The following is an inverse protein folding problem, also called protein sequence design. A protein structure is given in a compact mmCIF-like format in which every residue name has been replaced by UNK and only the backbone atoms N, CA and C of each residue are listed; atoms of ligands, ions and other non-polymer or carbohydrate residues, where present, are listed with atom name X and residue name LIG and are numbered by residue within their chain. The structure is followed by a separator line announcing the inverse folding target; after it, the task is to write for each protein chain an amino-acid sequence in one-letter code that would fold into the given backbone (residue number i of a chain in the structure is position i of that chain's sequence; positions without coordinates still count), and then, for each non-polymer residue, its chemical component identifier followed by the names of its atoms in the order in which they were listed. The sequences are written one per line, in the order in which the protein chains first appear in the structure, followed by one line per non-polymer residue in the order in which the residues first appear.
data_IF_508320235016
#
_entry.id   IF_508320235016
#
_cell.length_a   1.000
_cell.length_b   1.000
_cell.length_c   1.000
_cell.angle_alpha   90.00
_cell.angle_beta   90.00
_cell.angle_gamma   90.00
#
_symmetry.space_group_name_H-M   'P 1'
#
loop_
_entity.id
_entity.type
_entity.pdbx_description
1 polymer ?
2 non-polymer ?
3 water ?
#
# COMPACT_ATOMS: atom_id res chain seq x y z
N UNK A 1 -33.07 8.58 -5.41
CA UNK A 1 -31.75 7.94 -5.40
C UNK A 1 -31.56 7.15 -4.11
N UNK A 2 -30.72 6.11 -4.19
CA UNK A 2 -30.52 5.22 -3.05
C UNK A 2 -29.51 5.77 -2.04
N UNK A 3 -28.60 6.65 -2.47
CA UNK A 3 -27.57 7.17 -1.60
C UNK A 3 -27.65 8.68 -1.54
N UNK A 4 -27.03 9.25 -0.50
CA UNK A 4 -27.05 10.68 -0.25
C UNK A 4 -25.68 11.10 0.25
N UNK A 5 -24.91 11.78 -0.59
CA UNK A 5 -23.58 12.23 -0.21
C UNK A 5 -23.66 13.35 0.84
N UNK A 6 -22.76 13.28 1.82
CA UNK A 6 -22.73 14.29 2.87
C UNK A 6 -21.39 15.03 2.94
N UNK A 7 -20.31 14.44 2.45
CA UNK A 7 -19.00 15.07 2.52
C UNK A 7 -18.07 14.40 1.52
N UNK A 8 -17.02 15.12 1.15
CA UNK A 8 -15.99 14.59 0.26
C UNK A 8 -14.81 14.08 1.08
N UNK A 9 -14.43 12.82 0.85
CA UNK A 9 -13.30 12.24 1.56
C UNK A 9 -11.98 12.56 0.86
N UNK A 10 -11.97 12.52 -0.47
CA UNK A 10 -10.77 12.83 -1.22
C UNK A 10 -10.91 12.57 -2.71
N UNK A 11 -10.12 13.27 -3.52
CA UNK A 11 -10.10 13.10 -4.97
C UNK A 11 -8.67 12.89 -5.44
N UNK A 12 -8.55 12.33 -6.64
CA UNK A 12 -7.23 12.09 -7.20
C UNK A 12 -7.32 11.22 -8.44
N UNK A 13 -6.21 10.54 -8.74
CA UNK A 13 -6.16 9.67 -9.90
C UNK A 13 -7.12 8.50 -9.76
N UNK A 14 -7.36 8.06 -8.53
CA UNK A 14 -8.31 6.94 -8.29
C UNK A 14 -9.73 7.36 -8.67
N UNK A 15 -10.05 8.66 -8.56
CA UNK A 15 -11.40 9.13 -8.74
C UNK A 15 -11.79 10.14 -7.68
N UNK A 16 -13.05 10.09 -7.23
CA UNK A 16 -13.54 10.99 -6.19
C UNK A 16 -14.35 10.18 -5.20
N UNK A 17 -13.89 10.14 -3.94
CA UNK A 17 -14.52 9.35 -2.89
C UNK A 17 -15.37 10.27 -2.03
N UNK A 18 -16.62 9.87 -1.81
CA UNK A 18 -17.57 10.64 -1.03
C UNK A 18 -18.03 9.84 0.18
N UNK A 19 -18.20 10.52 1.31
CA UNK A 19 -18.88 9.94 2.47
C UNK A 19 -20.38 10.09 2.25
N UNK A 20 -21.09 8.97 2.21
CA UNK A 20 -22.50 8.97 1.85
C UNK A 20 -23.33 8.27 2.91
N UNK A 21 -24.64 8.45 2.79
CA UNK A 21 -25.61 7.85 3.71
C UNK A 21 -26.37 6.77 2.96
N UNK A 22 -26.27 5.53 3.45
CA UNK A 22 -26.98 4.40 2.85
C UNK A 22 -28.44 4.49 3.27
N UNK A 23 -29.25 5.15 2.44
CA UNK A 23 -30.65 5.41 2.78
C UNK A 23 -31.46 4.13 2.93
N UNK A 24 -31.06 3.04 2.29
CA UNK A 24 -31.83 1.81 2.30
C UNK A 24 -31.23 0.74 3.21
N UNK A 25 -30.23 1.09 4.02
CA UNK A 25 -29.61 0.16 4.96
C UNK A 25 -29.45 0.82 6.33
N UNK A 26 -30.49 1.50 6.78
CA UNK A 26 -30.51 2.09 8.11
C UNK A 26 -29.71 3.37 8.26
N UNK A 27 -29.27 3.98 7.16
CA UNK A 27 -28.53 5.22 7.26
C UNK A 27 -27.07 5.07 7.63
N UNK A 28 -26.50 3.89 7.42
CA UNK A 28 -25.09 3.68 7.74
C UNK A 28 -24.20 4.49 6.80
N UNK A 29 -22.99 4.77 7.28
CA UNK A 29 -22.00 5.48 6.47
C UNK A 29 -21.37 4.54 5.46
N UNK A 30 -21.23 5.02 4.22
CA UNK A 30 -20.59 4.27 3.14
C UNK A 30 -19.66 5.22 2.40
N UNK A 31 -18.89 4.65 1.48
CA UNK A 31 -17.93 5.41 0.67
C UNK A 31 -18.27 5.18 -0.80
N UNK A 32 -18.69 6.24 -1.49
CA UNK A 32 -19.00 6.19 -2.90
C UNK A 32 -17.81 6.67 -3.72
N UNK A 33 -17.37 5.86 -4.66
CA UNK A 33 -16.28 6.21 -5.57
C UNK A 33 -16.83 6.28 -6.98
N UNK A 34 -16.91 7.49 -7.53
CA UNK A 34 -17.35 7.71 -8.90
C UNK A 34 -16.14 7.82 -9.81
N UNK A 35 -16.17 7.10 -10.92
CA UNK A 35 -15.08 7.12 -11.89
C UNK A 35 -15.67 7.19 -13.29
N UNK A 36 -15.23 8.17 -14.08
CA UNK A 36 -15.70 8.31 -15.45
C UNK A 36 -15.03 7.29 -16.35
N UNK A 37 -15.79 6.78 -17.32
CA UNK A 37 -15.33 5.75 -18.24
C UNK A 37 -15.63 6.19 -19.66
N UNK A 38 -14.61 6.19 -20.51
CA UNK A 38 -14.75 6.63 -21.89
C UNK A 38 -15.45 5.53 -22.69
N UNK A 39 -16.76 5.69 -22.89
CA UNK A 39 -17.54 4.72 -23.64
C UNK A 39 -17.41 4.99 -25.15
N UNK A 40 -17.52 3.93 -25.94
CA UNK A 40 -17.43 4.05 -27.38
C UNK A 40 -18.68 3.57 -28.10
N UNK A 43 -19.47 -0.36 -25.67
CA UNK A 43 -18.52 0.72 -25.88
C UNK A 43 -17.55 0.90 -24.74
N UNK A 44 -17.93 0.40 -23.57
CA UNK A 44 -17.05 0.49 -22.41
C UNK A 44 -15.80 -0.36 -22.62
N UNK A 45 -14.63 0.14 -22.22
CA UNK A 45 -13.40 -0.65 -22.40
C UNK A 45 -13.46 -1.98 -21.68
N UNK A 46 -12.93 -3.02 -22.33
CA UNK A 46 -12.98 -4.36 -21.76
C UNK A 46 -12.06 -4.50 -20.55
N UNK A 47 -10.97 -3.73 -20.51
CA UNK A 47 -10.08 -3.80 -19.36
C UNK A 47 -10.73 -3.27 -18.10
N UNK A 48 -11.65 -2.31 -18.22
CA UNK A 48 -12.37 -1.82 -17.06
C UNK A 48 -13.44 -2.80 -16.61
N UNK A 49 -14.15 -3.42 -17.57
CA UNK A 49 -15.16 -4.41 -17.23
C UNK A 49 -14.53 -5.62 -16.55
N UNK A 50 -13.34 -6.01 -17.01
CA UNK A 50 -12.67 -7.16 -16.43
C UNK A 50 -12.15 -6.85 -15.02
N UNK A 51 -11.69 -5.61 -14.79
CA UNK A 51 -11.19 -5.26 -13.47
C UNK A 51 -12.30 -5.20 -12.44
N UNK A 52 -13.53 -4.89 -12.86
CA UNK A 52 -14.65 -4.88 -11.92
C UNK A 52 -15.04 -6.29 -11.54
N UNK A 53 -15.01 -7.22 -12.50
CA UNK A 53 -15.36 -8.61 -12.21
C UNK A 53 -14.38 -9.22 -11.21
N UNK A 54 -13.10 -8.86 -11.29
CA UNK A 54 -12.14 -9.33 -10.30
C UNK A 54 -12.43 -8.74 -8.94
N UNK A 55 -12.94 -7.51 -8.89
CA UNK A 55 -13.24 -6.88 -7.61
C UNK A 55 -14.45 -7.53 -6.94
N UNK A 56 -15.47 -7.88 -7.74
CA UNK A 56 -16.63 -8.55 -7.18
C UNK A 56 -16.34 -10.00 -6.84
N UNK A 57 -15.43 -10.64 -7.60
CA UNK A 57 -14.98 -11.98 -7.25
C UNK A 57 -14.18 -11.98 -5.96
N UNK A 58 -13.32 -10.97 -5.78
CA UNK A 58 -12.58 -10.83 -4.53
C UNK A 58 -13.50 -10.49 -3.37
N UNK A 59 -14.66 -9.89 -3.64
CA UNK A 59 -15.62 -9.60 -2.58
C UNK A 59 -16.29 -10.88 -2.07
N UNK A 60 -16.42 -11.90 -2.92
CA UNK A 60 -17.07 -13.14 -2.51
C UNK A 60 -16.34 -13.80 -1.35
N UNK A 61 -15.02 -13.63 -1.27
CA UNK A 61 -14.27 -14.21 -0.16
C UNK A 61 -14.49 -13.44 1.13
N UNK A 62 -14.81 -12.15 1.04
CA UNK A 62 -15.04 -11.28 2.20
C UNK A 62 -13.84 -11.33 3.16
N UNK A 63 -12.68 -10.97 2.64
CA UNK A 63 -11.48 -10.96 3.45
C UNK A 63 -11.55 -9.82 4.46
N UNK A 64 -11.24 -10.07 5.74
CA UNK A 64 -11.42 -9.02 6.75
C UNK A 64 -10.43 -7.88 6.64
N UNK A 65 -9.32 -8.06 5.94
CA UNK A 65 -8.29 -7.02 5.84
C UNK A 65 -8.35 -6.26 4.52
N UNK A 66 -9.46 -6.37 3.79
CA UNK A 66 -9.72 -5.52 2.63
C UNK A 66 -11.09 -4.88 2.82
N UNK A 67 -11.25 -3.69 2.25
CA UNK A 67 -12.49 -2.95 2.43
C UNK A 67 -13.63 -3.69 1.71
N UNK A 68 -14.83 -3.63 2.30
CA UNK A 68 -15.97 -4.35 1.75
C UNK A 68 -16.54 -3.62 0.55
N UNK A 69 -16.96 -4.39 -0.46
CA UNK A 69 -17.64 -3.85 -1.63
C UNK A 69 -19.12 -4.17 -1.50
N UNK A 70 -19.93 -3.15 -1.23
CA UNK A 70 -21.36 -3.33 -1.00
C UNK A 70 -22.17 -3.38 -2.28
N UNK A 71 -21.96 -2.40 -3.17
CA UNK A 71 -22.79 -2.29 -4.36
C UNK A 71 -21.99 -1.66 -5.49
N UNK A 72 -22.43 -1.92 -6.71
CA UNK A 72 -21.85 -1.34 -7.92
C UNK A 72 -22.98 -0.78 -8.76
N UNK A 73 -22.89 0.51 -9.11
CA UNK A 73 -23.90 1.20 -9.88
C UNK A 73 -23.30 1.72 -11.18
N UNK A 74 -24.17 1.90 -12.17
CA UNK A 74 -23.75 2.33 -13.50
C UNK A 74 -24.54 3.55 -13.93
N UNK A 75 -23.95 4.32 -14.84
CA UNK A 75 -24.59 5.52 -15.38
C UNK A 75 -23.93 5.92 -16.70
N UNK A 83 -19.99 7.84 -13.93
CA UNK A 83 -20.15 6.85 -14.99
C UNK A 83 -20.02 5.44 -14.41
N UNK A 84 -19.43 5.36 -13.22
CA UNK A 84 -19.25 4.07 -12.54
C UNK A 84 -19.09 4.37 -11.05
N UNK A 85 -20.08 3.94 -10.25
CA UNK A 85 -20.11 4.24 -8.82
C UNK A 85 -19.86 2.96 -8.04
N UNK A 86 -18.86 2.97 -7.18
CA UNK A 86 -18.52 1.85 -6.31
C UNK A 86 -18.88 2.20 -4.88
N UNK A 87 -19.61 1.30 -4.21
CA UNK A 87 -20.08 1.50 -2.85
C UNK A 87 -19.24 0.62 -1.94
N UNK A 88 -18.40 1.24 -1.12
CA UNK A 88 -17.57 0.53 -0.16
C UNK A 88 -18.04 0.81 1.26
N UNK A 89 -17.63 -0.06 2.18
CA UNK A 89 -17.86 0.20 3.59
C UNK A 89 -17.03 1.40 4.03
N UNK A 90 -17.54 2.13 5.02
CA UNK A 90 -16.91 3.36 5.47
C UNK A 90 -15.98 3.08 6.65
N UNK A 91 -14.73 3.55 6.53
CA UNK A 91 -13.76 3.52 7.62
C UNK A 91 -13.48 4.94 8.03
N UNK A 92 -13.32 5.17 9.34
CA UNK A 92 -13.28 6.53 9.87
C UNK A 92 -11.96 7.24 9.57
N UNK A 93 -10.86 6.52 9.46
CA UNK A 93 -9.57 7.17 9.27
C UNK A 93 -8.64 6.24 8.50
N UNK A 94 -7.53 6.81 8.03
CA UNK A 94 -6.47 6.07 7.37
C UNK A 94 -5.28 5.91 8.32
N UNK A 95 -4.14 5.48 7.79
CA UNK A 95 -2.97 5.24 8.63
C UNK A 95 -2.29 6.53 9.05
N UNK A 96 -2.25 7.53 8.16
CA UNK A 96 -1.60 8.79 8.50
C UNK A 96 -2.32 9.49 9.65
N UNK A 97 -3.65 9.51 9.62
CA UNK A 97 -4.41 10.10 10.71
C UNK A 97 -4.19 9.34 12.01
N UNK A 98 -4.02 8.03 11.93
CA UNK A 98 -3.73 7.25 13.13
C UNK A 98 -2.34 7.57 13.68
N UNK A 99 -1.35 7.68 12.79
CA UNK A 99 0.01 7.99 13.25
C UNK A 99 0.14 9.43 13.73
N UNK A 100 -0.70 10.33 13.22
CA UNK A 100 -0.64 11.72 13.66
C UNK A 100 -1.30 11.92 15.03
N UNK A 101 -2.28 11.07 15.37
CA UNK A 101 -3.04 11.22 16.60
C UNK A 101 -2.56 10.33 17.73
N UNK A 102 -1.66 9.38 17.46
CA UNK A 102 -1.21 8.47 18.51
C UNK A 102 -0.35 9.23 19.52
N UNK A 103 -0.57 9.04 20.82
CA UNK A 103 0.24 9.77 21.81
C UNK A 103 1.68 9.29 21.83
N UNK A 104 2.50 10.03 22.58
CA UNK A 104 3.90 9.70 22.72
C UNK A 104 4.07 8.46 23.59
N UNK A 105 5.18 7.72 23.43
CA UNK A 105 6.26 7.96 22.47
C UNK A 105 6.08 7.24 21.14
N UNK A 106 4.83 7.03 20.73
CA UNK A 106 4.53 6.41 19.46
C UNK A 106 3.55 5.27 19.61
N UNK A 107 3.50 4.43 18.59
CA UNK A 107 2.59 3.28 18.55
C UNK A 107 3.14 2.20 19.48
N UNK A 108 2.30 1.52 20.26
CA UNK A 108 2.77 0.41 21.08
C UNK A 108 3.46 -0.66 20.23
N UNK A 109 4.43 -1.33 20.82
CA UNK A 109 5.25 -2.28 20.08
C UNK A 109 4.43 -3.45 19.55
N UNK A 110 3.53 -3.99 20.38
CA UNK A 110 2.69 -5.10 19.94
C UNK A 110 1.57 -4.65 19.01
N UNK A 111 1.20 -3.37 19.05
CA UNK A 111 0.23 -2.86 18.09
C UNK A 111 0.82 -2.82 16.69
N UNK A 112 2.10 -2.49 16.59
CA UNK A 112 2.78 -2.49 15.28
C UNK A 112 2.81 -3.90 14.71
N UNK A 113 3.13 -4.89 15.55
CA UNK A 113 3.16 -6.27 15.08
C UNK A 113 1.80 -6.71 14.55
N UNK A 114 0.72 -6.31 15.23
CA UNK A 114 -0.61 -6.72 14.80
C UNK A 114 -1.01 -6.04 13.51
N UNK A 115 -0.75 -4.73 13.39
CA UNK A 115 -1.13 -4.01 12.18
C UNK A 115 -0.30 -4.47 10.98
N UNK A 116 0.98 -4.77 11.19
CA UNK A 116 1.79 -5.30 10.11
C UNK A 116 1.33 -6.70 9.70
N UNK A 117 0.83 -7.48 10.65
CA UNK A 117 0.32 -8.81 10.32
C UNK A 117 -0.97 -8.72 9.52
N UNK A 118 -1.88 -7.83 9.91
CA UNK A 118 -3.10 -7.63 9.14
C UNK A 118 -2.80 -7.05 7.77
N UNK A 119 -1.79 -6.19 7.67
CA UNK A 119 -1.39 -5.65 6.37
C UNK A 119 -0.90 -6.75 5.45
N UNK A 120 -0.10 -7.69 5.99
CA UNK A 120 0.43 -8.77 5.17
C UNK A 120 -0.64 -9.79 4.83
N UNK A 121 -1.64 -9.98 5.69
CA UNK A 121 -2.72 -10.90 5.38
C UNK A 121 -3.54 -10.39 4.19
N UNK A 122 -3.97 -9.13 4.25
CA UNK A 122 -4.71 -8.57 3.14
C UNK A 122 -3.90 -8.47 1.87
N UNK A 123 -2.59 -8.25 2.00
CA UNK A 123 -1.73 -8.19 0.82
C UNK A 123 -1.48 -9.58 0.25
N UNK A 124 -1.28 -10.57 1.11
CA UNK A 124 -1.14 -11.95 0.63
C UNK A 124 -2.42 -12.45 -0.02
N UNK A 125 -3.58 -12.01 0.48
CA UNK A 125 -4.84 -12.36 -0.15
C UNK A 125 -4.92 -11.77 -1.56
N UNK A 126 -4.40 -10.56 -1.74
CA UNK A 126 -4.39 -9.96 -3.07
C UNK A 126 -3.38 -10.65 -3.98
N UNK A 127 -2.18 -10.95 -3.46
CA UNK A 127 -1.15 -11.58 -4.28
C UNK A 127 -1.50 -13.03 -4.59
N UNK A 128 -2.26 -13.70 -3.72
CA UNK A 128 -2.67 -15.06 -4.00
C UNK A 128 -3.58 -15.14 -5.22
N UNK A 129 -4.32 -14.06 -5.49
CA UNK A 129 -5.18 -13.99 -6.68
C UNK A 129 -4.56 -13.15 -7.79
N UNK A 130 -3.23 -12.93 -7.74
CA UNK A 130 -2.50 -12.22 -8.77
C UNK A 130 -3.03 -10.80 -8.97
N UNK A 131 -3.14 -10.07 -7.86
CA UNK A 131 -3.55 -8.67 -7.86
C UNK A 131 -2.45 -7.87 -7.19
N UNK A 132 -1.93 -6.88 -7.91
CA UNK A 132 -0.85 -6.02 -7.42
C UNK A 132 -1.45 -4.67 -7.07
N UNK A 133 -1.20 -4.20 -5.84
CA UNK A 133 -1.75 -2.92 -5.42
C UNK A 133 -1.11 -1.77 -6.19
N UNK A 134 0.21 -1.83 -6.40
CA UNK A 134 1.07 -0.92 -7.16
C UNK A 134 1.17 0.47 -6.55
N UNK A 135 0.39 0.81 -5.53
CA UNK A 135 0.48 2.14 -4.93
C UNK A 135 0.14 2.06 -3.45
N UNK A 136 0.80 1.15 -2.74
CA UNK A 136 0.57 0.99 -1.31
C UNK A 136 1.20 2.14 -0.55
N UNK A 137 0.39 2.81 0.28
CA UNK A 137 0.85 3.93 1.08
C UNK A 137 -0.12 4.11 2.23
N UNK A 138 0.32 4.74 3.32
CA UNK A 138 -0.58 4.94 4.48
C UNK A 138 -1.83 5.73 4.16
N UNK A 139 -1.88 6.43 3.02
CA UNK A 139 -3.08 7.19 2.68
C UNK A 139 -4.24 6.30 2.27
N UNK A 140 -3.95 5.11 1.72
CA UNK A 140 -4.98 4.16 1.33
C UNK A 140 -5.01 2.92 2.21
N UNK A 141 -4.41 2.98 3.39
CA UNK A 141 -4.49 1.93 4.40
C UNK A 141 -5.41 2.44 5.49
N UNK A 142 -6.60 1.85 5.59
CA UNK A 142 -7.63 2.32 6.50
C UNK A 142 -7.57 1.59 7.83
N UNK A 143 -7.86 2.31 8.90
CA UNK A 143 -7.81 1.77 10.26
C UNK A 143 -9.23 1.78 10.82
N UNK A 144 -9.80 0.60 11.00
CA UNK A 144 -11.15 0.48 11.54
C UNK A 144 -11.20 1.01 12.97
N UNK A 145 -12.38 1.51 13.36
CA UNK A 145 -12.57 2.03 14.71
C UNK A 145 -12.18 1.01 15.78
N UNK A 146 -12.26 -0.28 15.46
CA UNK A 146 -11.83 -1.33 16.37
C UNK A 146 -10.36 -1.69 16.20
N UNK A 147 -9.64 -1.00 15.31
CA UNK A 147 -8.22 -1.23 15.12
C UNK A 147 -7.86 -2.13 13.95
N UNK A 148 -8.84 -2.59 13.17
CA UNK A 148 -8.56 -3.47 12.05
C UNK A 148 -7.97 -2.69 10.88
N UNK A 149 -7.05 -3.34 10.16
CA UNK A 149 -6.42 -2.77 8.98
C UNK A 149 -7.18 -3.26 7.76
N UNK A 150 -7.57 -2.33 6.89
CA UNK A 150 -8.31 -2.66 5.67
C UNK A 150 -7.68 -1.94 4.50
N UNK A 151 -7.33 -2.69 3.46
CA UNK A 151 -6.76 -2.12 2.26
C UNK A 151 -7.86 -1.54 1.37
N UNK A 152 -7.52 -0.45 0.68
CA UNK A 152 -8.46 0.22 -0.22
C UNK A 152 -7.69 0.77 -1.41
N UNK A 153 -8.46 1.19 -2.42
CA UNK A 153 -7.92 1.81 -3.63
C UNK A 153 -6.96 0.86 -4.35
N UNK A 154 -7.54 -0.22 -4.86
CA UNK A 154 -6.80 -1.21 -5.63
C UNK A 154 -7.71 -1.84 -6.66
N UNK A 155 -7.11 -2.50 -7.64
CA UNK A 155 -7.84 -3.21 -8.67
C UNK A 155 -8.39 -2.35 -9.79
N UNK A 156 -8.26 -1.02 -9.71
CA UNK A 156 -8.76 -0.12 -10.73
C UNK A 156 -7.61 0.76 -11.21
N UNK A 157 -7.32 0.70 -12.51
CA UNK A 157 -6.25 1.49 -13.11
C UNK A 157 -6.75 2.88 -13.50
N UNK A 171 1.62 13.33 -6.61
CA UNK A 171 2.03 11.94 -6.60
C UNK A 171 3.19 11.73 -5.63
N UNK A 172 3.03 10.76 -4.73
CA UNK A 172 4.07 10.47 -3.71
C UNK A 172 4.90 9.28 -4.17
N UNK A 173 6.21 9.49 -4.28
CA UNK A 173 7.15 8.46 -4.66
C UNK A 173 7.85 7.83 -3.47
N UNK A 174 7.44 8.21 -2.24
CA UNK A 174 8.15 7.78 -1.04
C UNK A 174 8.04 6.28 -0.79
N UNK A 175 7.08 5.60 -1.43
CA UNK A 175 6.87 4.18 -1.21
C UNK A 175 7.03 3.36 -2.48
N UNK A 176 7.59 3.96 -3.54
CA UNK A 176 7.79 3.25 -4.79
C UNK A 176 8.98 2.30 -4.69
N UNK A 177 8.83 1.11 -5.26
CA UNK A 177 9.91 0.14 -5.27
C UNK A 177 11.03 0.61 -6.20
N UNK A 178 12.27 0.16 -5.95
CA UNK A 178 13.37 0.58 -6.83
C UNK A 178 13.19 0.17 -8.28
N UNK A 179 12.57 -0.98 -8.53
CA UNK A 179 12.32 -1.40 -9.92
C UNK A 179 11.24 -0.55 -10.58
N UNK A 180 10.38 0.10 -9.79
CA UNK A 180 9.41 1.02 -10.38
C UNK A 180 10.08 2.34 -10.75
N UNK A 181 10.97 2.84 -9.89
CA UNK A 181 11.71 4.06 -10.21
C UNK A 181 12.61 3.85 -11.42
N UNK A 182 13.20 2.67 -11.54
CA UNK A 182 14.05 2.34 -12.68
C UNK A 182 13.26 1.94 -13.91
N UNK A 183 11.95 1.70 -13.77
CA UNK A 183 11.08 1.28 -14.88
C UNK A 183 11.60 -0.01 -15.51
N UNK A 184 11.47 -1.09 -14.75
CA UNK A 184 11.94 -2.40 -15.19
C UNK A 184 10.87 -3.46 -14.99
N UNK A 185 10.52 -3.75 -13.74
CA UNK A 185 9.53 -4.76 -13.42
C UNK A 185 8.45 -4.16 -12.53
N UNK A 186 7.27 -4.75 -12.58
CA UNK A 186 6.12 -4.28 -11.83
C UNK A 186 5.31 -5.45 -11.27
N UNK A 187 5.99 -6.43 -10.71
CA UNK A 187 5.33 -7.64 -10.20
C UNK A 187 4.86 -7.39 -8.77
N UNK A 188 4.51 -8.48 -8.07
CA UNK A 188 4.01 -8.40 -6.70
C UNK A 188 5.06 -7.92 -5.68
N UNK A 189 6.36 -8.16 -5.87
CA UNK A 189 7.35 -7.58 -4.93
C UNK A 189 7.30 -6.06 -4.83
N UNK A 190 6.56 -5.38 -5.72
CA UNK A 190 6.41 -3.93 -5.62
C UNK A 190 5.71 -3.56 -4.32
N UNK A 191 4.69 -4.33 -3.95
CA UNK A 191 3.92 -4.01 -2.74
C UNK A 191 4.71 -4.35 -1.47
N UNK A 192 5.58 -5.34 -1.52
CA UNK A 192 6.35 -5.71 -0.34
C UNK A 192 7.38 -4.64 0.01
N UNK A 193 7.90 -3.93 -1.00
CA UNK A 193 8.79 -2.82 -0.72
C UNK A 193 8.05 -1.70 0.01
N UNK A 194 6.83 -1.39 -0.44
CA UNK A 194 6.02 -0.37 0.24
C UNK A 194 5.70 -0.80 1.67
N UNK A 195 5.50 -2.10 1.89
CA UNK A 195 5.26 -2.60 3.24
C UNK A 195 6.45 -2.30 4.13
N UNK A 196 7.67 -2.47 3.61
CA UNK A 196 8.86 -2.14 4.39
C UNK A 196 8.94 -0.67 4.73
N UNK A 197 8.58 0.20 3.78
CA UNK A 197 8.58 1.63 4.05
C UNK A 197 7.52 2.00 5.08
N UNK A 198 6.38 1.32 5.06
CA UNK A 198 5.35 1.55 6.07
C UNK A 198 5.76 0.93 7.39
N UNK A 199 6.47 -0.20 7.36
CA UNK A 199 6.97 -0.81 8.58
C UNK A 199 7.88 0.14 9.34
N UNK A 200 8.79 0.80 8.62
CA UNK A 200 9.68 1.77 9.28
C UNK A 200 8.91 2.98 9.77
N UNK A 201 7.89 3.41 9.02
CA UNK A 201 7.10 4.57 9.42
C UNK A 201 6.25 4.29 10.65
N UNK A 202 6.02 3.01 10.99
CA UNK A 202 5.32 2.68 12.22
C UNK A 202 6.10 3.19 13.44
N UNK A 203 7.41 2.92 13.47
CA UNK A 203 8.24 3.37 14.59
C UNK A 203 8.61 4.85 14.44
N UNK A 204 8.89 5.29 13.21
CA UNK A 204 9.35 6.65 12.99
C UNK A 204 8.21 7.67 13.07
N UNK A 205 7.01 7.29 12.66
CA UNK A 205 5.89 8.23 12.49
C UNK A 205 6.24 9.34 11.50
N UNK A 206 7.17 9.06 10.61
CA UNK A 206 7.58 9.96 9.54
C UNK A 206 8.18 9.11 8.42
N UNK A 207 7.99 9.52 7.17
CA UNK A 207 8.44 8.67 6.05
C UNK A 207 9.93 8.39 6.10
N UNK A 208 10.29 7.16 5.73
CA UNK A 208 11.68 6.73 5.75
C UNK A 208 12.46 7.33 4.57
N UNK A 209 12.01 7.04 3.36
CA UNK A 209 12.64 7.53 2.13
C UNK A 209 11.76 8.63 1.56
N UNK A 210 12.10 9.88 1.85
CA UNK A 210 11.31 11.04 1.44
C UNK A 210 12.10 11.80 0.37
N UNK A 211 11.92 11.37 -0.88
CA UNK A 211 12.57 12.01 -2.01
C UNK A 211 11.62 12.91 -2.79
N UNK A 212 12.20 13.75 -3.64
CA UNK A 212 11.45 14.74 -4.39
C UNK A 212 11.33 14.42 -5.87
N UNK A 213 11.98 13.37 -6.35
CA UNK A 213 11.90 12.99 -7.75
C UNK A 213 12.27 11.51 -7.89
N UNK A 214 12.23 11.02 -9.12
CA UNK A 214 12.56 9.62 -9.39
C UNK A 214 14.00 9.32 -9.03
N UNK A 215 14.93 10.14 -9.52
CA UNK A 215 16.34 9.90 -9.22
C UNK A 215 16.67 10.27 -7.77
N UNK A 216 15.93 11.23 -7.20
CA UNK A 216 16.17 11.60 -5.80
C UNK A 216 15.68 10.51 -4.86
N UNK A 217 14.51 9.93 -5.14
CA UNK A 217 13.98 8.86 -4.30
C UNK A 217 14.91 7.65 -4.31
N UNK A 218 15.41 7.27 -5.49
CA UNK A 218 16.32 6.13 -5.57
C UNK A 218 17.66 6.44 -4.92
N UNK A 219 18.07 7.71 -4.92
CA UNK A 219 19.33 8.07 -4.28
C UNK A 219 19.27 7.92 -2.76
N UNK A 220 18.18 8.39 -2.16
CA UNK A 220 18.02 8.26 -0.71
C UNK A 220 17.79 6.81 -0.28
N UNK A 221 17.32 5.96 -1.20
CA UNK A 221 17.18 4.54 -0.88
C UNK A 221 18.54 3.88 -0.79
N UNK A 222 19.38 4.10 -1.79
CA UNK A 222 20.72 3.50 -1.81
C UNK A 222 21.64 4.08 -0.76
N UNK A 223 21.29 5.23 -0.16
CA UNK A 223 22.09 5.75 0.94
C UNK A 223 21.92 4.92 2.21
N UNK A 224 20.84 4.14 2.31
CA UNK A 224 20.57 3.35 3.51
C UNK A 224 20.90 1.89 3.26
N UNK A 225 20.24 1.29 2.26
CA UNK A 225 20.45 -0.13 1.97
C UNK A 225 21.74 -0.41 1.24
N UNK A 226 22.44 0.62 0.78
CA UNK A 226 23.70 0.46 0.09
C UNK A 226 23.52 0.11 -1.38
N UNK A 227 24.63 0.22 -2.11
CA UNK A 227 24.60 -0.08 -3.54
C UNK A 227 24.53 -1.59 -3.74
N UNK A 228 23.57 -2.09 -4.52
CA UNK A 228 23.49 -3.53 -4.77
C UNK A 228 24.58 -4.00 -5.71
N UNK A 229 24.69 -5.31 -5.82
CA UNK A 229 25.65 -5.89 -6.75
C UNK A 229 25.30 -5.58 -8.18
N UNK A 230 26.32 -5.65 -9.04
CA UNK A 230 26.13 -5.36 -10.45
C UNK A 230 25.18 -6.35 -11.11
N UNK A 231 25.14 -7.59 -10.61
CA UNK A 231 24.20 -8.57 -11.14
C UNK A 231 22.78 -8.33 -10.66
N UNK A 232 22.59 -7.55 -9.60
CA UNK A 232 21.26 -7.22 -9.09
C UNK A 232 20.64 -6.02 -9.79
N UNK A 233 21.43 -5.25 -10.53
CA UNK A 233 20.89 -4.08 -11.23
C UNK A 233 20.21 -4.52 -12.51
N UNK A 234 18.99 -4.07 -12.80
CA UNK A 234 18.30 -4.49 -14.01
C UNK A 234 18.94 -3.91 -15.26
N UNK A 235 18.93 -4.71 -16.32
CA UNK A 235 19.51 -4.32 -17.59
C UNK A 235 18.49 -3.59 -18.46
N UNK A 236 19.00 -2.82 -19.42
CA UNK A 236 18.18 -2.02 -20.34
C UNK A 236 17.26 -1.07 -19.58
N UNK A 237 17.84 -0.37 -18.61
CA UNK A 237 17.15 0.71 -17.91
C UNK A 237 17.95 1.99 -18.15
N UNK A 238 17.28 3.13 -17.94
CA UNK A 238 17.91 4.42 -18.21
C UNK A 238 19.03 4.69 -17.21
N UNK A 239 18.76 4.51 -15.92
CA UNK A 239 19.74 4.82 -14.89
C UNK A 239 20.68 3.64 -14.69
N UNK A 240 21.99 3.79 -14.93
CA UNK A 240 22.93 2.72 -14.66
C UNK A 240 23.32 2.71 -13.18
N UNK A 241 24.02 1.63 -12.79
CA UNK A 241 24.50 1.53 -11.42
C UNK A 241 25.59 2.57 -11.14
N UNK A 242 26.36 2.95 -12.15
CA UNK A 242 27.40 3.96 -11.97
C UNK A 242 26.85 5.35 -11.74
N UNK A 243 25.56 5.58 -11.98
CA UNK A 243 24.96 6.89 -11.77
C UNK A 243 24.86 7.26 -10.29
N UNK A 244 25.05 6.30 -9.39
CA UNK A 244 24.97 6.53 -7.95
C UNK A 244 26.28 6.12 -7.29
N UNK A 245 26.76 6.96 -6.38
CA UNK A 245 27.98 6.69 -5.62
C UNK A 245 27.66 6.58 -4.13
N UNK A 246 26.59 5.87 -3.79
CA UNK A 246 26.12 5.79 -2.42
C UNK A 246 27.03 4.98 -1.51
N UNK A 247 28.10 4.38 -2.04
CA UNK A 247 29.13 3.67 -1.26
C UNK A 247 28.46 2.52 -0.51
N UNK A 248 28.59 2.44 0.81
CA UNK A 248 28.15 1.29 1.58
C UNK A 248 26.78 1.55 2.21
N UNK A 249 26.26 0.51 2.87
CA UNK A 249 24.99 0.60 3.56
C UNK A 249 25.18 1.09 4.99
N UNK A 250 24.07 1.34 5.67
CA UNK A 250 24.07 1.80 7.04
C UNK A 250 23.20 0.89 7.90
N UNK A 251 23.50 0.77 9.19
CA UNK A 251 22.63 -0.02 10.08
C UNK A 251 21.24 0.58 10.14
N UNK A 252 20.22 -0.28 10.03
CA UNK A 252 18.85 0.20 9.92
C UNK A 252 18.34 0.77 11.23
N UNK A 253 18.96 0.44 12.37
CA UNK A 253 18.49 0.97 13.64
C UNK A 253 18.85 2.43 13.84
N UNK A 254 19.62 3.04 12.93
CA UNK A 254 19.90 4.47 13.05
C UNK A 254 18.69 5.30 12.61
N UNK A 255 17.97 4.83 11.59
CA UNK A 255 16.77 5.51 11.13
C UNK A 255 15.52 4.94 11.78
N UNK A 256 15.52 3.66 12.12
CA UNK A 256 14.37 3.01 12.75
C UNK A 256 14.77 2.57 14.15
N UNK A 257 14.69 3.49 15.12
CA UNK A 257 14.97 3.14 16.49
C UNK A 257 13.82 2.33 17.09
N UNK A 258 14.11 1.66 18.20
CA UNK A 258 13.19 0.83 18.97
C UNK A 258 12.79 -0.45 18.26
N UNK A 259 13.33 -0.74 17.08
CA UNK A 259 13.01 -1.98 16.37
C UNK A 259 13.85 -3.11 16.96
N UNK A 260 13.27 -4.30 17.00
CA UNK A 260 13.94 -5.46 17.58
C UNK A 260 14.71 -6.22 16.50
N UNK A 261 15.36 -7.31 16.92
CA UNK A 261 16.14 -8.12 15.98
C UNK A 261 15.24 -8.77 14.94
N UNK A 262 14.12 -9.36 15.39
CA UNK A 262 13.21 -10.02 14.45
C UNK A 262 12.56 -9.00 13.51
N UNK A 263 12.17 -7.84 14.03
CA UNK A 263 11.64 -6.80 13.17
C UNK A 263 12.67 -6.24 12.22
N UNK A 264 13.93 -6.17 12.65
CA UNK A 264 15.00 -5.71 11.75
C UNK A 264 15.21 -6.68 10.61
N UNK A 265 15.23 -7.98 10.90
CA UNK A 265 15.43 -8.98 9.85
C UNK A 265 14.27 -8.97 8.87
N UNK A 266 13.04 -8.82 9.37
CA UNK A 266 11.89 -8.76 8.48
C UNK A 266 11.88 -7.47 7.68
N UNK A 267 12.30 -6.36 8.30
CA UNK A 267 12.33 -5.08 7.59
C UNK A 267 13.34 -5.10 6.45
N UNK A 268 14.49 -5.74 6.67
CA UNK A 268 15.51 -5.80 5.63
C UNK A 268 15.09 -6.73 4.49
N UNK A 269 14.38 -7.82 4.79
CA UNK A 269 13.91 -8.71 3.74
C UNK A 269 12.83 -8.06 2.88
N UNK A 270 12.11 -7.06 3.41
CA UNK A 270 11.18 -6.32 2.58
C UNK A 270 11.90 -5.23 1.79
N UNK A 271 12.92 -4.61 2.38
CA UNK A 271 13.70 -3.56 1.74
C UNK A 271 14.86 -4.12 0.93
N UNK A 272 14.66 -5.23 0.22
CA UNK A 272 15.68 -5.81 -0.63
C UNK A 272 15.58 -5.20 -2.03
N UNK A 273 16.74 -4.83 -2.59
CA UNK A 273 16.77 -4.19 -3.90
C UNK A 273 16.24 -5.12 -4.98
N UNK A 274 16.84 -6.29 -5.11
CA UNK A 274 16.41 -7.25 -6.13
C UNK A 274 15.01 -7.77 -5.80
N UNK A 275 14.02 -7.55 -6.66
CA UNK A 275 12.66 -8.05 -6.36
C UNK A 275 12.58 -9.57 -6.33
N UNK A 276 13.49 -10.27 -6.99
CA UNK A 276 13.48 -11.73 -6.94
C UNK A 276 13.95 -12.25 -5.58
N UNK A 277 14.86 -11.54 -4.93
CA UNK A 277 15.35 -11.90 -3.61
C UNK A 277 14.48 -11.33 -2.49
N UNK A 278 13.47 -10.53 -2.83
CA UNK A 278 12.62 -9.92 -1.82
C UNK A 278 11.64 -10.93 -1.26
N UNK A 279 11.39 -10.84 0.05
CA UNK A 279 10.47 -11.77 0.69
C UNK A 279 9.04 -11.52 0.19
N UNK A 280 8.27 -12.59 0.09
CA UNK A 280 6.88 -12.49 -0.33
C UNK A 280 5.97 -12.25 0.87
N UNK A 281 4.76 -11.78 0.59
CA UNK A 281 3.78 -11.57 1.66
C UNK A 281 3.38 -12.89 2.31
N UNK A 282 3.44 -13.99 1.56
CA UNK A 282 3.12 -15.30 2.13
C UNK A 282 4.23 -15.77 3.07
N UNK A 283 5.49 -15.60 2.66
CA UNK A 283 6.60 -15.98 3.53
C UNK A 283 6.76 -15.01 4.69
N UNK A 284 6.30 -13.76 4.52
CA UNK A 284 6.40 -12.80 5.62
C UNK A 284 5.43 -13.12 6.74
N UNK A 285 4.31 -13.79 6.43
CA UNK A 285 3.37 -14.18 7.47
C UNK A 285 3.95 -15.24 8.40
N UNK A 286 4.92 -16.03 7.95
CA UNK A 286 5.54 -17.06 8.76
C UNK A 286 6.89 -16.63 9.33
N UNK A 287 7.17 -15.33 9.33
CA UNK A 287 8.41 -14.83 9.89
C UNK A 287 8.39 -14.96 11.42
N UNK A 288 9.55 -15.22 12.04
CA UNK A 288 9.59 -15.32 13.50
C UNK A 288 9.16 -14.04 14.21
N UNK A 289 9.02 -12.92 13.50
CA UNK A 289 8.56 -11.69 14.12
C UNK A 289 7.13 -11.79 14.63
N UNK A 290 6.33 -12.72 14.09
CA UNK A 290 4.95 -12.87 14.51
C UNK A 290 4.77 -14.13 15.35
N UNK A 291 5.49 -14.21 16.47
CA UNK A 291 5.38 -15.36 17.36
C UNK A 291 4.76 -14.95 18.69
#
# INVERSE_FOLDING_TARGET
QQYECVAEIGEGAYGKVFKARDLKNGGRFVALKRVRVQTGEEGMPLSTIREVAVLRHLETFEHPNVVRLFDVCTVSRTDRETKLTLVFEHVDQDLTTYLDKVPEPGVPTETIKDMMFQLLRGLDFLHSHRVVHRDLKPQNILVTSSGQIKLADFGLARIYSFQMALTSVVVTLWYRAPEVLLQSSYATPVDLWSVGCIFAEMFRRKPLFRGSSDVDQLGKILDVIGLPGEEDWPRDVALPRQAFHSKSAQPIEKFVTDIDELGKDLLLKCLTFNPAKRISAYSALSHPYFQ
#
